data_IF_482520182462
#
_entry.id   IF_482520182462
#
_cell.length_a   1.000
_cell.length_b   1.000
_cell.length_c   1.000
_cell.angle_alpha   90.00
_cell.angle_beta   90.00
_cell.angle_gamma   90.00
#
_symmetry.space_group_name_H-M   'P 1'
#
loop_
_entity.id
_entity.type
_entity.pdbx_description
1 polymer ?
#
# COMPACT_ATOMS: atom_id res chain seq x y z
N UNK A 1 -2.59 12.40 -18.64
CA UNK A 1 -3.52 11.62 -17.93
C UNK A 1 -4.77 11.58 -18.78
N UNK A 2 -5.64 9.94 -19.08
CA UNK A 2 -6.48 9.94 -20.05
C UNK A 2 -8.14 10.78 -19.10
N UNK A 3 -9.49 10.57 -19.80
CA UNK A 3 -9.90 10.92 -19.16
C UNK A 3 -11.07 9.85 -18.20
N UNK A 4 -10.85 8.28 -18.64
CA UNK A 4 -11.19 7.64 -17.72
C UNK A 4 -10.75 7.73 -16.07
N UNK A 5 -9.38 7.52 -16.13
CA UNK A 5 -8.56 7.40 -14.88
C UNK A 5 -8.83 9.30 -14.43
N UNK A 6 -8.76 10.15 -15.02
CA UNK A 6 -9.42 11.82 -14.25
C UNK A 6 -10.87 11.21 -13.91
N UNK A 7 -11.87 10.79 -13.89
CA UNK A 7 -13.21 10.34 -13.88
C UNK A 7 -13.27 9.55 -12.57
N UNK A 8 -12.15 8.47 -12.67
CA UNK A 8 -12.20 7.61 -11.51
C UNK A 8 -11.32 8.44 -10.07
N UNK A 9 -10.44 9.50 -10.51
CA UNK A 9 -9.69 10.10 -9.62
C UNK A 9 -10.50 11.40 -8.79
N UNK A 10 -11.73 11.50 -9.76
CA UNK A 10 -12.85 12.47 -8.75
C UNK A 10 -13.73 11.84 -8.48
N UNK A 11 -14.21 10.32 -8.74
CA UNK A 11 -15.33 9.67 -8.19
C UNK A 11 -14.55 9.71 -6.67
N UNK A 12 -13.54 9.04 -6.93
CA UNK A 12 -12.77 8.42 -5.32
C UNK A 12 -12.25 9.43 -3.83
N UNK A 13 -11.72 10.50 -5.14
CA UNK A 13 -12.03 12.04 -4.14
C UNK A 13 -13.43 12.26 -3.66
N UNK A 14 -14.25 12.17 -4.55
CA UNK A 14 -15.61 12.43 -3.45
C UNK A 14 -16.01 11.69 -2.47
N UNK A 15 -16.05 10.72 -2.57
CA UNK A 15 -16.45 9.08 -1.77
C UNK A 15 -15.38 9.38 -0.73
N UNK A 16 -14.08 9.48 -0.60
CA UNK A 16 -13.10 9.99 0.37
C UNK A 16 -13.60 10.75 1.35
N UNK A 17 -14.47 12.19 0.45
CA UNK A 17 -14.59 13.30 1.39
C UNK A 17 -15.83 12.72 2.07
N UNK A 18 -16.66 12.08 0.85
CA UNK A 18 -18.30 12.25 2.14
C UNK A 18 -18.25 11.51 2.94
N UNK A 19 -17.34 10.01 2.79
CA UNK A 19 -16.51 9.07 4.16
C UNK A 19 -15.80 9.32 5.05
N UNK A 20 -15.03 10.55 4.51
CA UNK A 20 -13.94 10.94 5.55
C UNK A 20 -13.26 10.50 6.20
N UNK A 21 -12.20 9.61 5.27
CA UNK A 21 -11.47 8.25 4.92
C UNK A 21 -10.05 8.77 5.28
N UNK A 22 -9.78 10.21 4.75
CA UNK A 22 -8.58 10.54 5.13
C UNK A 22 -8.06 11.28 6.26
N UNK A 23 -9.26 11.86 6.84
CA UNK A 23 -9.59 13.06 8.65
C UNK A 23 -8.77 11.72 9.40
N UNK A 24 -7.89 12.50 10.18
CA UNK A 24 -6.88 12.57 11.19
C UNK A 24 -7.47 12.50 12.54
N UNK A 25 -7.34 11.81 13.08
CA UNK A 25 -8.69 11.12 14.34
C UNK A 25 -7.95 12.49 15.51
N UNK A 26 -7.12 13.02 15.38
CA UNK A 26 -7.45 14.70 16.01
C UNK A 26 -6.98 15.80 15.22
N UNK A 27 -7.82 16.96 15.67
CA UNK A 27 -7.97 17.96 15.08
C UNK A 27 -6.52 18.42 15.00
N UNK A 28 -5.80 19.01 13.74
CA UNK A 28 -4.86 19.87 13.53
C UNK A 28 -3.52 18.89 13.17
N UNK A 29 -3.72 17.57 13.02
CA UNK A 29 -2.57 16.24 13.11
C UNK A 29 -3.08 15.86 11.76
N UNK A 30 -2.10 15.55 11.15
CA UNK A 30 -1.57 15.37 9.83
C UNK A 30 -1.50 13.72 9.64
N UNK A 31 -2.35 13.24 8.86
CA UNK A 31 -2.96 11.96 8.42
C UNK A 31 -1.55 11.31 7.82
N UNK A 32 -0.69 10.17 8.17
CA UNK A 32 0.40 9.60 7.45
C UNK A 32 -0.27 8.42 7.29
N UNK A 33 -0.40 8.31 5.93
CA UNK A 33 -0.79 7.09 5.04
C UNK A 33 0.41 5.98 4.11
N UNK A 34 0.28 5.08 4.35
CA UNK A 34 1.19 4.14 3.56
C UNK A 34 0.40 3.15 2.65
N UNK A 35 0.82 3.00 1.03
CA UNK A 35 0.39 2.08 -0.02
C UNK A 35 1.19 0.89 -0.14
N UNK A 36 0.30 0.26 0.36
CA UNK A 36 0.84 -1.17 0.49
C UNK A 36 1.40 -1.48 -1.26
N UNK A 37 2.02 -2.25 -1.84
CA UNK A 37 2.52 -2.45 -2.98
C UNK A 37 2.65 -3.41 -3.45
N UNK A 38 2.22 -4.33 -4.19
CA UNK A 38 2.89 -5.86 -4.18
C UNK A 38 3.41 -5.76 -5.30
N UNK A 39 3.46 -4.79 -6.53
CA UNK A 39 3.81 -4.27 -8.12
C UNK A 39 3.06 -5.27 -9.02
N UNK A 40 1.72 -5.42 -8.35
CA UNK A 40 0.74 -6.42 -9.32
C UNK A 40 -0.35 -4.77 -9.89
N UNK A 41 -0.76 -4.93 -10.91
CA UNK A 41 -1.47 -4.04 -11.41
C UNK A 41 -2.58 -3.32 -10.80
N UNK A 42 -3.24 -3.65 -9.57
CA UNK A 42 -4.43 -3.17 -8.49
C UNK A 42 -3.58 -2.43 -7.98
N UNK A 43 -2.52 -2.98 -7.01
CA UNK A 43 -1.77 -1.96 -6.35
C UNK A 43 -1.04 -1.01 -6.77
N UNK A 44 -0.57 -1.14 -7.61
CA UNK A 44 -0.05 0.33 -8.25
C UNK A 44 -0.67 1.42 -8.77
N UNK A 45 -2.07 0.26 -9.36
CA UNK A 45 -3.36 2.10 -9.96
C UNK A 45 -3.75 2.42 -8.68
N UNK A 46 -3.81 1.65 -6.95
CA UNK A 46 -4.09 2.56 -5.36
C UNK A 46 -2.92 3.47 -5.42
N UNK A 47 -2.01 2.91 -5.77
CA UNK A 47 -0.44 3.74 -5.53
C UNK A 47 -0.80 5.50 -5.79
N UNK A 48 -1.17 5.30 -7.62
CA UNK A 48 -1.50 6.18 -8.05
C UNK A 48 -2.92 7.17 -7.72
N UNK A 49 -3.54 6.40 -7.42
CA UNK A 49 -4.61 7.38 -7.63
C UNK A 49 -4.48 7.83 -5.40
N UNK A 50 -3.51 7.13 -4.82
CA UNK A 50 -3.07 7.94 -3.28
C UNK A 50 -2.37 9.51 -3.60
N UNK A 51 -1.27 9.26 -4.56
CA UNK A 51 -0.86 10.17 -5.05
C UNK A 51 -1.38 10.92 -5.60
N UNK A 52 -2.40 10.97 -6.37
CA UNK A 52 -3.03 12.18 -7.23
C UNK A 52 -3.82 13.13 -6.03
N UNK A 53 -3.99 12.08 -5.09
CA UNK A 53 -5.34 12.66 -4.23
C UNK A 53 -4.42 13.53 -3.07
N UNK A 54 -2.96 13.25 -3.15
CA UNK A 54 -1.88 13.61 -2.03
C UNK A 54 -2.31 15.73 -1.97
N UNK A 55 -2.13 15.82 -2.73
CA UNK A 55 -2.44 17.47 -2.65
C UNK A 55 -3.55 18.04 -1.89
N UNK A 56 -4.56 17.09 -2.80
CA UNK A 56 -6.39 17.83 -1.82
C UNK A 56 -6.60 17.15 -0.35
N UNK A 57 -6.10 16.08 0.16
CA UNK A 57 -6.28 15.99 1.61
C UNK A 57 -5.20 16.33 2.08
N UNK A 58 -4.27 16.64 1.75
CA UNK A 58 -2.94 17.01 2.46
C UNK A 58 -2.29 16.17 3.33
N UNK A 59 -2.00 15.02 2.97
CA UNK A 59 -1.42 13.39 3.50
C UNK A 59 0.05 13.70 3.29
N UNK A 60 1.05 12.98 3.91
CA UNK A 60 2.19 12.73 3.28
C UNK A 60 1.93 10.84 3.44
N UNK A 61 2.21 10.44 2.14
CA UNK A 61 2.07 9.31 1.04
C UNK A 61 3.76 8.89 1.40
N UNK A 62 4.12 7.40 2.25
CA UNK A 62 4.45 6.38 1.90
C UNK A 62 4.30 4.89 1.06
N UNK A 63 5.30 4.23 0.36
CA UNK A 63 4.87 2.97 0.02
C UNK A 63 5.55 2.21 1.02
N UNK A 64 5.05 0.94 1.16
CA UNK A 64 6.08 -0.92 1.74
C UNK A 64 5.87 -1.51 0.61
N UNK A 65 6.14 -2.09 0.75
CA UNK A 65 6.22 -3.98 -0.14
C UNK A 65 7.07 -4.78 0.56
N UNK A 66 6.23 -6.06 0.66
CA UNK A 66 6.48 -7.33 1.57
C UNK A 66 7.14 -8.37 0.25
N UNK A 67 8.55 -8.68 0.15
CA UNK A 67 8.78 -9.71 -0.38
C UNK A 67 9.11 -10.99 0.84
N UNK A 68 8.00 -11.86 0.00
CA UNK A 68 7.43 -12.99 1.44
C UNK A 68 8.72 -14.05 0.56
N UNK A 69 9.30 -13.52 -0.80
CA UNK A 69 10.47 -14.75 -1.05
C UNK A 69 10.22 -16.45 -1.11
N UNK A 70 8.91 -16.44 -1.51
CA UNK A 70 8.40 -17.38 -1.78
C UNK A 70 7.98 -17.91 -3.39
N UNK A 71 8.48 -16.97 -3.95
CA UNK A 71 8.30 -16.79 -6.04
C UNK A 71 9.57 -16.61 -6.55
N UNK A 72 11.07 -17.03 -4.91
CA UNK A 72 12.65 -16.58 -5.66
C UNK A 72 12.43 -15.32 -6.66
N UNK A 73 13.35 -15.60 -8.10
CA UNK A 73 13.23 -14.62 -9.03
C UNK A 73 11.68 -13.91 -8.85
N UNK A 74 10.82 -14.54 -9.56
CA UNK A 74 9.57 -13.72 -8.97
C UNK A 74 9.51 -12.52 -8.22
N UNK A 75 9.54 -12.63 -7.14
CA UNK A 75 9.15 -11.74 -5.67
C UNK A 75 10.44 -10.92 -6.27
N UNK A 76 11.44 -11.31 -6.16
CA UNK A 76 12.92 -10.22 -6.60
C UNK A 76 12.68 -9.04 -7.72
N UNK A 77 11.76 -9.57 -8.60
CA UNK A 77 11.60 -8.63 -10.21
C UNK A 77 10.48 -8.15 -9.39
N UNK A 78 9.78 -8.52 -8.79
CA UNK A 78 8.22 -7.59 -8.30
C UNK A 78 9.53 -6.34 -7.20
N UNK A 79 9.71 -7.14 -6.26
CA UNK A 79 10.53 -5.40 -5.38
C UNK A 79 11.29 -4.55 -6.49
N UNK A 80 12.33 -5.21 -7.26
CA UNK A 80 12.83 -4.56 -8.65
C UNK A 80 11.93 -3.49 -9.12
N UNK A 81 11.14 -3.63 -9.57
CA UNK A 81 9.72 -3.09 -10.02
C UNK A 81 8.83 -2.03 -9.50
N UNK A 82 8.94 -2.23 -7.94
CA UNK A 82 8.32 -1.29 -7.00
C UNK A 82 9.71 -0.12 -6.63
N UNK A 83 10.22 -0.36 -6.33
CA UNK A 83 11.63 -0.08 -5.77
C UNK A 83 11.76 1.20 -7.34
N UNK A 84 11.90 0.77 -8.48
CA UNK A 84 11.76 1.44 -9.60
C UNK A 84 10.83 2.87 -9.30
N UNK A 85 9.80 2.39 -9.54
CA UNK A 85 8.06 2.47 -9.70
C UNK A 85 8.18 3.91 -8.69
N UNK A 86 8.63 3.43 -7.28
CA UNK A 86 8.39 4.44 -6.35
C UNK A 86 9.77 5.17 -6.28
N UNK A 87 10.66 4.90 -6.70
CA UNK A 87 11.56 6.07 -7.28
C UNK A 87 11.61 7.09 -8.25
N UNK A 88 10.38 6.74 -9.49
CA UNK A 88 10.47 7.43 -10.14
C UNK A 88 9.41 8.95 -9.98
N UNK A 89 8.46 7.89 -8.73
CA UNK A 89 6.96 8.63 -8.43
C UNK A 89 7.62 9.66 -7.25
N UNK A 90 8.47 9.46 -6.90
CA UNK A 90 8.93 10.38 -5.53
C UNK A 90 8.21 9.73 -3.95
N UNK A 91 7.87 8.93 -4.18
CA UNK A 91 7.80 8.01 -3.24
C UNK A 91 8.45 7.08 -2.00
N UNK A 92 8.81 7.23 -1.14
CA UNK A 92 9.69 7.06 0.25
C UNK A 92 9.00 5.76 0.28
N UNK A 93 9.89 4.31 0.29
CA UNK A 93 9.86 3.27 0.50
C UNK A 93 10.52 2.40 1.41
N UNK A 94 9.27 1.24 1.88
CA UNK A 94 10.01 0.30 3.06
C UNK A 94 9.84 -0.82 2.50
N UNK A 95 10.75 -1.62 2.25
CA UNK A 95 10.80 -2.76 2.05
C UNK A 95 11.17 -3.90 3.37
N UNK A 96 10.24 -4.46 3.47
CA UNK A 96 10.27 -5.57 4.33
C UNK A 96 10.25 -7.44 3.50
N UNK A 97 11.02 -8.07 4.50
CA UNK A 97 11.55 -9.48 4.42
C UNK A 97 11.13 -9.75 5.92
N UNK A 98 10.76 -11.26 5.73
CA UNK A 98 10.90 -11.96 6.84
C UNK A 98 11.51 -11.93 8.11
N UNK A 99 12.52 -11.74 7.84
CA UNK A 99 13.35 -11.67 8.54
C UNK A 99 13.28 -10.42 9.35
N UNK A 100 13.00 -9.23 8.41
CA UNK A 100 12.36 -8.12 9.50
C UNK A 100 11.67 -7.54 10.78
N UNK A 101 10.49 -8.44 10.55
CA UNK A 101 9.43 -8.86 11.68
C UNK A 101 10.00 -10.27 12.22
N UNK A 102 10.59 -10.87 12.35
CA UNK A 102 11.25 -11.85 12.90
C UNK A 102 11.00 -13.19 12.36
N UNK A 103 9.78 -13.01 11.19
CA UNK A 103 9.23 -14.65 10.95
C UNK A 103 10.57 -15.38 9.94
N UNK A 104 10.55 -16.39 10.40
CA UNK A 104 10.93 -17.65 9.53
C UNK A 104 10.01 -18.01 8.45
N UNK A 105 10.50 -18.17 7.36
CA UNK A 105 9.94 -18.95 6.02
C UNK A 105 9.53 -20.51 6.37
N UNK A 106 8.26 -20.76 6.41
CA UNK A 106 8.34 -22.27 7.17
C UNK A 106 8.76 -23.25 5.78
N UNK A 107 8.51 -24.56 5.36
CA UNK A 107 8.97 -25.67 4.52
C UNK A 107 7.51 -25.42 3.22
N UNK A 108 6.78 -25.46 4.03
CA UNK A 108 4.76 -24.90 3.45
C UNK A 108 4.67 -24.19 3.48
N UNK A 109 4.85 -23.08 3.57
CA UNK A 109 4.58 -21.47 3.26
C UNK A 109 3.60 -21.30 2.11
N UNK A 110 2.37 -21.09 2.80
CA UNK A 110 1.40 -20.41 1.58
C UNK A 110 0.42 -19.12 2.05
N UNK A 111 -0.63 -19.40 1.65
CA UNK A 111 -1.25 -18.06 1.61
C UNK A 111 -1.80 -17.67 3.12
N UNK A 112 -1.81 -18.56 3.94
CA UNK A 112 -2.06 -17.68 5.17
C UNK A 112 -0.87 -17.15 6.26
N UNK A 113 0.58 -18.33 5.89
CA UNK A 113 1.49 -17.70 6.22
C UNK A 113 1.75 -16.02 5.43
N UNK A 114 1.51 -16.11 4.33
CA UNK A 114 2.06 -14.55 3.71
C UNK A 114 1.04 -13.44 4.37
N UNK A 115 0.04 -13.72 4.47
CA UNK A 115 -1.30 -12.86 5.51
C UNK A 115 -0.69 -12.41 6.19
N UNK A 116 -0.02 -12.97 7.24
CA UNK A 116 0.30 -13.35 8.68
C UNK A 116 1.36 -12.23 8.26
N UNK A 117 2.47 -12.75 7.32
CA UNK A 117 3.44 -11.71 7.16
C UNK A 117 3.41 -10.28 6.93
N UNK A 118 2.29 -10.28 6.19
CA UNK A 118 1.69 -8.66 5.60
C UNK A 118 1.40 -7.61 6.87
N UNK A 119 0.20 -8.72 7.78
CA UNK A 119 0.26 -7.97 8.90
C UNK A 119 1.25 -8.05 9.97
N UNK A 120 2.02 -8.30 10.07
CA UNK A 120 3.06 -8.08 10.98
C UNK A 120 4.35 -6.69 10.75
N UNK A 121 3.98 -6.53 8.82
CA UNK A 121 4.79 -5.88 8.38
C UNK A 121 4.25 -4.26 8.59
N UNK A 122 2.37 -4.77 8.61
CA UNK A 122 1.67 -3.72 8.76
C UNK A 122 1.86 -3.17 10.30
N UNK A 123 1.70 -3.45 11.35
CA UNK A 123 1.93 -3.63 12.30
C UNK A 123 3.23 -2.93 13.00
N UNK A 124 3.88 -2.77 12.48
CA UNK A 124 5.89 -2.22 12.58
C UNK A 124 5.24 -0.99 12.00
N UNK A 125 5.20 -0.44 10.88
CA UNK A 125 4.48 0.90 10.16
C UNK A 125 3.43 1.53 10.81
N UNK A 126 2.68 0.96 11.19
CA UNK A 126 1.43 1.28 12.62
C UNK A 126 2.00 1.96 14.11
N UNK A 127 3.04 0.92 14.41
CA UNK A 127 3.76 1.26 15.62
C UNK A 127 4.80 2.61 15.89
N UNK A 128 5.74 2.40 14.15
CA UNK A 128 6.43 3.58 13.86
C UNK A 128 6.10 4.76 13.26
N UNK A 129 4.70 5.23 13.64
CA UNK A 129 3.99 6.58 13.22
C UNK A 129 3.35 6.35 11.93
N UNK A 130 2.88 5.44 11.05
CA UNK A 130 2.19 5.60 10.18
C UNK A 130 0.39 5.53 10.59
N UNK A 131 -0.26 6.23 10.33
CA UNK A 131 -1.83 6.37 10.93
C UNK A 131 -2.86 5.37 9.97
N UNK A 132 -2.67 5.12 8.77
CA UNK A 132 -3.28 4.05 7.92
C UNK A 132 -2.30 3.61 6.78
N UNK A 133 -3.28 2.92 6.42
CA UNK A 133 -2.12 1.37 5.55
C UNK A 133 -3.37 1.35 4.22
N UNK A 134 -3.18 1.49 3.24
CA UNK A 134 -4.11 1.14 2.37
C UNK A 134 -3.59 0.10 1.35
N UNK A 135 -4.61 -0.64 1.27
CA UNK A 135 -4.12 -2.11 0.76
C UNK A 135 -4.72 -2.55 -0.31
N UNK A 136 -4.62 -2.85 -1.58
CA UNK A 136 -5.44 -3.51 -2.87
C UNK A 136 -5.88 -4.97 -3.04
N UNK A 137 -6.98 -5.23 -2.85
CA UNK A 137 -7.03 -7.27 -2.55
C UNK A 137 -8.11 -7.06 -3.92
N UNK A 138 -7.75 -8.62 -4.76
CA UNK A 138 -8.36 -8.28 -5.61
C UNK A 138 -9.15 -9.69 -4.84
N UNK A 139 -10.34 -10.20 -4.77
CA UNK A 139 -11.16 -11.21 -4.13
C UNK A 139 -12.24 -11.19 -5.46
N UNK A 140 -12.33 -12.45 -5.72
CA UNK A 140 -13.45 -12.89 -6.88
C UNK A 140 -13.76 -11.69 -8.04
N UNK A 141 -13.14 -11.26 -8.47
CA UNK A 141 -13.11 -10.34 -9.71
C UNK A 141 -13.62 -9.34 -9.37
N UNK A 142 -13.77 -8.56 -7.76
CA UNK A 142 -13.71 -7.45 -7.02
C UNK A 142 -12.51 -6.22 -6.70
N UNK A 143 -12.00 -5.37 -6.96
CA UNK A 143 -10.81 -5.08 -6.25
C UNK A 143 -11.58 -4.42 -5.03
N UNK A 144 -11.01 -4.84 -4.00
CA UNK A 144 -11.53 -4.05 -3.05
C UNK A 144 -10.15 -3.66 -2.03
N UNK A 145 -10.41 -2.19 -1.89
CA UNK A 145 -9.30 -1.55 -0.87
C UNK A 145 -9.71 -1.15 0.18
N UNK A 146 -8.43 -1.99 1.14
CA UNK A 146 -9.12 -1.81 2.87
C UNK A 146 -8.18 -0.70 3.17
N UNK A 147 -8.52 -0.33 4.36
CA UNK A 147 -7.72 1.26 5.23
C UNK A 147 -7.78 0.41 6.66
N UNK A 148 -6.58 0.38 6.89
CA UNK A 148 -6.32 0.20 8.27
C UNK A 148 -6.19 0.75 8.89
#
# INVERSE_FOLDING_TARGET
MNDETSKLIAKVERFARQEQLFAPAEPGRVLHLCAAVSGGADSMALLRVLLELREAFGYPLTACHVNHGLRGETADRDEAFVRAECARLGVPLTVFRPADVGMAVPPHAGEDWARRLRYACFAQLLAGGIDCIATAHTATDQAETLLF
#
